data_IF_848544689394
#
_entry.id   IF_848544689394
#
_cell.length_a   1.000
_cell.length_b   1.000
_cell.length_c   1.000
_cell.angle_alpha   90.00
_cell.angle_beta   90.00
_cell.angle_gamma   90.00
#
_symmetry.space_group_name_H-M   'P 1'
#
loop_
_entity.id
_entity.type
_entity.pdbx_description
1 polymer ?
#
# COMPACT_ATOMS: atom_id res chain seq x y z
N UNK A 1 -4.57 2.15 14.18
CA UNK A 1 -4.37 0.75 13.41
C UNK A 1 -3.28 0.50 12.72
N UNK A 2 -2.56 -0.14 12.52
CA UNK A 2 -1.58 -0.53 11.45
C UNK A 2 -2.16 -0.52 10.09
N UNK A 3 -1.62 -0.23 9.18
CA UNK A 3 -1.63 -0.21 7.90
C UNK A 3 -1.20 -1.16 6.89
N UNK A 4 -2.31 -1.80 6.25
CA UNK A 4 -1.58 -3.33 5.91
C UNK A 4 -0.33 -3.09 4.79
N UNK A 5 0.65 -4.19 5.36
CA UNK A 5 1.53 -4.19 4.54
C UNK A 5 1.60 -5.74 3.94
N UNK A 6 2.40 -5.75 2.69
CA UNK A 6 2.70 -6.63 1.58
C UNK A 6 2.80 -7.86 2.79
N UNK A 7 2.71 -9.07 2.45
CA UNK A 7 3.22 -10.19 2.49
C UNK A 7 4.50 -10.75 1.85
N UNK A 8 5.71 -11.81 2.52
CA UNK A 8 6.98 -11.89 1.77
C UNK A 8 6.54 -12.59 0.10
N UNK A 9 5.69 -13.86 0.41
CA UNK A 9 4.99 -14.53 -0.85
C UNK A 9 3.83 -14.07 -1.75
N UNK A 10 3.16 -12.80 -0.99
CA UNK A 10 2.10 -12.39 -1.81
C UNK A 10 2.35 -11.57 -3.15
N UNK A 11 1.32 -11.62 -3.62
CA UNK A 11 1.61 -11.06 -5.02
C UNK A 11 1.06 -9.94 -5.28
N UNK A 12 1.53 -8.80 -6.54
CA UNK A 12 1.60 -7.29 -5.78
C UNK A 12 -0.25 -7.37 -6.30
N UNK A 13 -1.03 -8.08 -7.14
CA UNK A 13 -2.32 -7.18 -7.61
C UNK A 13 -3.20 -8.03 -6.01
N UNK A 14 -2.55 -9.28 -5.55
CA UNK A 14 -3.13 -9.63 -4.43
C UNK A 14 -3.05 -8.93 -3.37
N UNK A 15 -2.12 -8.29 -3.01
CA UNK A 15 -1.57 -7.00 -2.02
C UNK A 15 -2.67 -5.50 -2.48
N UNK A 16 -2.62 -5.53 -4.00
CA UNK A 16 -3.72 -3.93 -4.33
C UNK A 16 -4.92 -4.48 -4.07
N UNK A 17 -5.54 -5.24 -4.16
CA UNK A 17 -7.05 -5.64 -4.05
C UNK A 17 -7.23 -5.83 -1.99
N UNK A 18 -6.21 -6.26 -1.57
CA UNK A 18 -6.34 -6.09 0.18
C UNK A 18 -6.22 -4.75 0.37
N UNK A 19 -5.54 -4.17 0.11
CA UNK A 19 -4.86 -2.53 0.34
C UNK A 19 -5.83 -1.91 0.16
N UNK A 20 -6.44 -1.41 -1.17
CA UNK A 20 -8.00 -0.74 -1.67
C UNK A 20 -8.78 -1.21 -0.95
N UNK A 21 -8.90 -2.45 -0.96
CA UNK A 21 -10.43 -3.10 0.20
C UNK A 21 -10.13 -2.78 1.28
N UNK A 22 -9.07 -2.81 2.06
CA UNK A 22 -8.72 -2.32 3.73
C UNK A 22 -9.51 -1.44 4.75
N UNK A 23 -10.28 -1.93 5.40
CA UNK A 23 -11.23 -0.68 6.36
C UNK A 23 -10.73 0.23 6.89
N UNK A 24 -9.46 0.29 7.41
CA UNK A 24 -8.87 1.25 7.28
C UNK A 24 -7.82 2.30 6.79
N UNK A 25 -7.37 1.73 5.57
CA UNK A 25 -7.43 2.25 4.45
C UNK A 25 -8.61 3.14 3.68
N UNK A 26 -9.71 3.06 4.12
CA UNK A 26 -10.87 2.98 3.32
C UNK A 26 -11.57 4.47 4.12
N UNK A 27 -10.90 4.35 5.77
CA UNK A 27 -11.69 5.30 6.59
C UNK A 27 -10.32 6.46 6.46
N UNK A 28 -9.12 6.08 6.58
CA UNK A 28 -7.96 6.92 6.46
C UNK A 28 -7.69 8.03 5.18
N UNK A 29 -7.78 7.22 4.02
CA UNK A 29 -7.94 7.12 2.80
C UNK A 29 -8.98 7.09 1.60
N UNK A 30 -9.95 8.34 2.07
CA UNK A 30 -11.14 8.10 1.48
C UNK A 30 -11.21 8.52 0.46
N UNK A 31 -10.61 8.92 -0.11
CA UNK A 31 -9.75 9.21 -1.69
C UNK A 31 -8.84 8.41 -2.13
N UNK A 32 -9.52 7.57 -3.31
CA UNK A 32 -9.00 6.57 -4.06
C UNK A 32 -7.39 6.51 -4.69
N UNK A 33 -7.05 7.90 -5.19
CA UNK A 33 -5.75 8.00 -5.14
C UNK A 33 -4.97 7.97 -4.59
N UNK A 34 -5.02 8.81 -3.06
CA UNK A 34 -4.49 8.61 -1.98
C UNK A 34 -3.88 7.30 -1.64
N UNK A 35 -5.34 6.57 -1.62
CA UNK A 35 -5.26 4.92 -1.03
C UNK A 35 -4.48 3.99 -1.82
N UNK A 36 -4.15 4.67 -2.97
CA UNK A 36 -3.90 3.54 -4.22
C UNK A 36 -1.85 3.77 -4.45
N UNK A 37 -1.65 5.36 -3.88
CA UNK A 37 -0.16 5.41 -3.82
C UNK A 37 0.37 5.23 -2.85
N UNK A 38 -0.50 5.37 -1.54
CA UNK A 38 -0.31 4.55 -0.52
C UNK A 38 0.16 2.85 -0.45
N UNK A 39 -0.76 2.40 -1.15
CA UNK A 39 -0.54 0.95 -1.37
C UNK A 39 0.49 0.59 -2.33
N UNK A 40 1.09 1.24 -3.33
CA UNK A 40 2.01 1.15 -4.27
C UNK A 40 2.85 1.61 -3.58
N UNK A 41 3.38 2.38 -2.88
CA UNK A 41 4.64 2.41 -1.62
C UNK A 41 4.70 1.61 -0.63
N UNK A 42 3.43 1.12 -0.04
CA UNK A 42 3.70 0.18 0.98
C UNK A 42 4.28 -1.57 -0.14
N UNK A 43 4.13 -1.77 -0.96
CA UNK A 43 4.53 -2.63 -1.60
C UNK A 43 5.90 -2.46 -2.97
N UNK A 44 6.29 -1.05 -2.43
CA UNK A 44 7.80 -0.92 -3.76
C UNK A 44 8.92 -1.31 -1.88
N UNK A 45 8.14 -0.64 -0.83
CA UNK A 45 8.98 -0.67 0.03
C UNK A 45 9.42 -2.05 0.82
N UNK A 46 8.91 -3.17 0.02
CA UNK A 46 9.04 -4.72 0.17
C UNK A 46 9.52 -5.21 -0.57
N UNK A 47 9.84 -4.59 -1.79
CA UNK A 47 10.95 -4.68 -2.73
C UNK A 47 12.35 -4.21 -2.80
N UNK A 48 12.60 -4.07 -1.75
CA UNK A 48 13.86 -2.88 -1.31
C UNK A 48 14.86 -2.56 -2.14
N UNK A 49 14.12 -1.58 -3.40
CA UNK A 49 14.86 -0.62 -3.48
C UNK A 49 14.33 0.57 -3.08
N UNK A 50 15.26 1.46 -2.60
CA UNK A 50 15.32 2.55 -2.34
C UNK A 50 15.47 3.52 -3.34
N UNK A 51 13.95 4.66 -3.90
CA UNK A 51 14.08 5.61 -4.12
C UNK A 51 13.49 6.38 -3.34
N UNK A 52 14.56 7.55 -2.83
CA UNK A 52 13.77 8.96 -2.04
C UNK A 52 12.58 9.40 -2.58
N UNK A 53 11.53 9.28 -1.67
CA UNK A 53 10.60 10.82 -1.57
C UNK A 53 11.38 11.60 -1.20
N UNK A 54 12.08 12.66 -1.91
CA UNK A 54 12.63 13.69 -1.16
C UNK A 54 11.84 14.95 -1.08
N UNK A 55 11.14 15.20 -0.81
CA UNK A 55 10.30 16.53 -0.48
C UNK A 55 10.78 17.06 0.47
#
# INVERSE_FOLDING_TARGET
MPIPTPKKDEKRDDFMSRCMGDSVMNKEFKDNKQRYAVCVRQWEEKGGDTTKHNK
#
